data_IF_595657316326
#
_entry.id   IF_595657316326
#
_cell.length_a   1.000
_cell.length_b   1.000
_cell.length_c   1.000
_cell.angle_alpha   90.00
_cell.angle_beta   90.00
_cell.angle_gamma   90.00
#
_symmetry.space_group_name_H-M   'P 1'
#
loop_
_entity.id
_entity.type
_entity.pdbx_description
1 polymer ?
#
# COMPACT_ATOMS: atom_id res chain seq x y z
N UNK A 1 -3.77 6.55 -9.88
CA UNK A 1 -3.75 5.08 -10.21
C UNK A 1 -3.20 5.22 -11.28
N UNK A 2 -1.91 3.72 -10.80
CA UNK A 2 -1.52 3.43 -12.40
C UNK A 2 -2.38 2.48 -12.74
N UNK A 3 -2.76 2.50 -14.38
CA UNK A 3 -3.81 2.17 -14.98
C UNK A 3 -3.30 0.48 -15.41
N UNK A 4 -4.03 -0.55 -14.78
CA UNK A 4 -3.71 -2.00 -15.22
C UNK A 4 -2.99 -2.21 -16.78
N UNK A 5 -2.25 -2.84 -16.72
CA UNK A 5 -1.55 -2.70 -17.70
C UNK A 5 -1.64 -4.50 -18.52
N UNK A 6 -1.78 -4.88 -19.99
CA UNK A 6 -2.22 -5.80 -20.10
C UNK A 6 -1.73 -5.95 -21.93
N UNK A 7 -0.65 -7.20 -22.08
CA UNK A 7 0.08 -7.36 -22.94
C UNK A 7 -0.97 -8.55 -23.89
N UNK A 8 -0.83 -8.03 -25.05
CA UNK A 8 -1.90 -8.63 -26.23
C UNK A 8 -0.46 -9.10 -27.22
N UNK A 9 -0.49 -10.89 -27.43
CA UNK A 9 0.28 -11.22 -28.04
C UNK A 9 -0.59 -12.15 -29.29
N UNK A 10 -0.40 -11.64 -30.28
CA UNK A 10 -1.32 -12.72 -31.29
C UNK A 10 -0.17 -12.05 -32.96
N UNK A 11 0.59 -13.11 -33.59
CA UNK A 11 1.14 -12.85 -35.24
C UNK A 11 0.14 -12.25 -36.27
N UNK A 12 -1.44 -12.59 -35.52
CA UNK A 12 -2.55 -11.53 -36.63
C UNK A 12 -2.53 -10.12 -36.53
N UNK A 13 -1.76 -8.89 -36.66
CA UNK A 13 -2.29 -7.34 -36.39
C UNK A 13 -3.24 -7.31 -36.13
N UNK A 14 -4.36 -7.44 -37.07
CA UNK A 14 -5.98 -7.11 -36.86
C UNK A 14 -6.46 -7.50 -35.68
N UNK A 15 -6.08 -8.31 -35.28
CA UNK A 15 -6.59 -9.53 -33.96
C UNK A 15 -5.95 -8.42 -32.97
N UNK A 16 -4.81 -8.66 -32.83
CA UNK A 16 -3.98 -7.48 -31.69
C UNK A 16 -4.36 -6.03 -31.51
N UNK A 17 -4.51 -5.41 -32.62
CA UNK A 17 -5.49 -4.25 -32.35
C UNK A 17 -6.72 -3.97 -32.39
N UNK A 18 -7.39 -5.00 -32.57
CA UNK A 18 -9.19 -4.86 -32.40
C UNK A 18 -8.87 -5.53 -30.59
N UNK A 19 -8.32 -6.76 -30.34
CA UNK A 19 -8.07 -6.94 -28.73
C UNK A 19 -7.61 -5.70 -27.79
N UNK A 20 -6.66 -5.13 -28.18
CA UNK A 20 -5.95 -3.68 -27.56
C UNK A 20 -6.79 -2.69 -27.66
N UNK A 21 -7.67 -2.46 -28.66
CA UNK A 21 -8.40 -1.22 -28.58
C UNK A 21 -9.98 -1.82 -28.00
N UNK A 22 -10.08 -2.83 -27.82
CA UNK A 22 -11.44 -3.82 -26.90
C UNK A 22 -11.19 -3.20 -25.20
N UNK A 23 -9.50 -3.60 -24.95
CA UNK A 23 -9.32 -3.34 -23.61
C UNK A 23 -9.15 -2.16 -23.29
N UNK A 24 -8.82 -1.13 -24.13
CA UNK A 24 -8.18 0.05 -24.14
C UNK A 24 -9.79 0.82 -23.53
N UNK A 25 -11.08 0.25 -24.04
CA UNK A 25 -12.13 1.02 -23.89
C UNK A 25 -12.99 0.18 -22.58
N UNK A 26 -12.19 -0.88 -22.10
CA UNK A 26 -12.90 -1.26 -21.06
C UNK A 26 -11.67 -0.58 -19.64
N UNK A 27 -11.05 0.13 -19.88
CA UNK A 27 -10.03 1.24 -19.04
C UNK A 27 -8.37 0.67 -18.63
N UNK A 28 -8.01 -0.25 -19.63
CA UNK A 28 -6.77 -1.22 -18.98
C UNK A 28 -6.24 -0.08 -19.79
N UNK A 29 -4.51 -0.36 -19.72
CA UNK A 29 -3.00 0.28 -20.42
C UNK A 29 -2.72 -0.95 -21.44
N UNK A 30 -2.93 -0.73 -22.66
CA UNK A 30 -2.47 -1.96 -23.85
C UNK A 30 -1.02 -1.82 -24.07
N UNK A 31 -0.38 -2.81 -24.32
CA UNK A 31 0.70 -3.22 -25.29
C UNK A 31 0.07 -4.16 -26.48
N UNK A 32 1.04 -4.16 -27.57
CA UNK A 32 0.71 -5.57 -28.42
C UNK A 32 2.15 -5.92 -28.70
N UNK A 33 2.42 -7.18 -29.33
CA UNK A 33 3.31 -7.83 -29.70
C UNK A 33 3.41 -9.14 -30.69
N UNK A 34 3.90 -9.26 -31.81
CA UNK A 34 3.54 -10.18 -32.78
C UNK A 34 4.47 -11.03 -32.72
N UNK A 35 4.89 -11.57 -31.99
CA UNK A 35 5.74 -12.87 -32.15
C UNK A 35 6.19 -12.83 -30.56
N UNK A 36 6.47 -14.38 -30.20
CA UNK A 36 7.46 -14.63 -28.49
C UNK A 36 8.59 -14.18 -28.01
N UNK A 37 9.21 -13.80 -29.17
CA UNK A 37 10.53 -12.83 -28.54
C UNK A 37 10.53 -11.35 -28.32
N UNK A 38 9.46 -11.01 -29.07
CA UNK A 38 8.87 -9.40 -28.59
C UNK A 38 8.54 -9.61 -27.34
N UNK A 39 7.22 -10.39 -27.28
CA UNK A 39 6.76 -10.67 -26.32
C UNK A 39 7.72 -10.68 -25.08
N UNK A 40 8.11 -11.83 -24.55
CA UNK A 40 9.40 -11.63 -24.06
C UNK A 40 10.67 -10.41 -23.66
N UNK A 41 10.57 -9.94 -24.71
CA UNK A 41 11.20 -8.43 -24.69
C UNK A 41 10.86 -7.34 -23.69
N UNK A 42 8.90 -7.15 -24.04
CA UNK A 42 8.69 -6.08 -23.94
C UNK A 42 8.09 -6.50 -22.00
N UNK A 43 7.87 -7.99 -21.62
CA UNK A 43 7.84 -8.43 -20.63
C UNK A 43 8.98 -7.62 -19.77
N UNK A 44 10.31 -7.79 -19.96
CA UNK A 44 11.67 -7.31 -19.17
C UNK A 44 11.59 -5.86 -19.68
N UNK A 45 11.28 -5.08 -20.37
CA UNK A 45 11.32 -3.70 -20.22
C UNK A 45 10.45 -3.26 -19.45
N UNK A 46 9.02 -3.66 -19.30
CA UNK A 46 7.82 -3.07 -19.07
C UNK A 46 6.91 -4.43 -18.53
N UNK A 47 6.99 -5.09 -17.30
CA UNK A 47 6.14 -6.35 -16.73
C UNK A 47 4.62 -5.88 -16.63
N UNK A 48 3.77 -6.51 -17.86
CA UNK A 48 2.40 -6.44 -17.68
C UNK A 48 2.26 -6.75 -16.29
N UNK A 49 0.59 -6.49 -16.32
CA UNK A 49 0.01 -7.22 -15.13
C UNK A 49 -0.92 -8.42 -15.23
N UNK A 50 -1.13 -8.60 -16.82
CA UNK A 50 -2.20 -9.73 -17.42
C UNK A 50 -1.60 -9.72 -19.13
N UNK A 51 -1.48 -11.50 -19.37
CA UNK A 51 -0.56 -11.49 -20.91
C UNK A 51 -1.94 -12.40 -21.40
N UNK A 52 -2.35 -11.75 -22.46
CA UNK A 52 -3.17 -12.46 -23.63
C UNK A 52 -2.26 -13.26 -24.89
N UNK A 53 -1.98 -14.30 -24.60
CA UNK A 53 -1.17 -14.99 -25.46
C UNK A 53 -1.79 -15.84 -26.39
N UNK A 54 -1.74 -16.01 -28.04
CA UNK A 54 -2.10 -16.82 -29.14
C UNK A 54 -0.92 -17.70 -28.84
N UNK A 55 -1.67 -19.27 -29.47
CA UNK A 55 -0.90 -20.27 -29.04
C UNK A 55 -0.37 -20.56 -30.73
N UNK A 56 -0.78 -20.33 -31.47
CA UNK A 56 -0.40 -20.48 -32.70
C UNK A 56 0.59 -19.08 -33.64
N UNK A 57 1.76 -19.03 -32.70
CA UNK A 57 2.41 -18.32 -33.47
C UNK A 57 4.16 -18.80 -34.43
N UNK A 58 4.70 -18.08 -35.39
CA UNK A 58 5.44 -18.31 -35.80
C UNK A 58 6.87 -18.00 -34.67
N UNK A 59 8.29 -19.35 -35.39
CA UNK A 59 9.29 -18.87 -34.70
C UNK A 59 9.62 -19.36 -32.82
N UNK A 60 8.17 -19.07 -32.09
CA UNK A 60 8.18 -19.45 -30.91
C UNK A 60 6.62 -19.31 -30.36
N UNK A 61 6.00 -20.66 -30.09
CA UNK A 61 4.58 -20.80 -30.00
C UNK A 61 4.41 -19.93 -28.63
N UNK A 62 3.30 -20.01 -28.55
CA UNK A 62 2.60 -19.60 -26.99
C UNK A 62 2.97 -20.17 -25.38
N UNK A 63 3.28 -21.66 -26.12
CA UNK A 63 3.07 -22.64 -25.12
C UNK A 63 4.99 -22.29 -24.62
N UNK A 64 6.19 -22.31 -25.48
CA UNK A 64 7.03 -21.84 -25.10
C UNK A 64 7.16 -20.25 -24.41
N UNK A 65 6.74 -19.70 -24.75
CA UNK A 65 6.83 -18.11 -24.55
C UNK A 65 6.42 -18.12 -22.89
N UNK A 66 4.68 -19.02 -22.84
CA UNK A 66 4.13 -19.24 -20.92
C UNK A 66 5.31 -20.55 -20.63
N UNK A 67 5.74 -21.05 -20.73
CA UNK A 67 7.27 -21.74 -20.18
C UNK A 67 8.18 -21.09 -19.51
N UNK A 68 8.89 -20.22 -20.30
CA UNK A 68 9.44 -19.41 -20.21
C UNK A 68 9.23 -18.32 -19.04
N UNK A 69 7.91 -17.25 -19.42
CA UNK A 69 7.51 -17.14 -18.18
C UNK A 69 7.80 -17.18 -16.92
N UNK A 70 6.84 -18.59 -17.06
CA UNK A 70 6.60 -19.05 -15.45
C UNK A 70 7.88 -20.26 -14.87
N UNK A 71 8.98 -20.14 -15.72
CA UNK A 71 10.54 -20.71 -14.82
C UNK A 71 11.09 -19.37 -14.63
N UNK A 72 10.82 -18.11 -14.90
CA UNK A 72 11.88 -17.13 -14.33
C UNK A 72 11.04 -16.34 -13.21
N UNK A 73 11.59 -16.39 -12.03
CA UNK A 73 11.19 -15.80 -10.54
C UNK A 73 10.65 -14.26 -10.90
N UNK A 74 11.01 -13.65 -11.57
CA UNK A 74 10.54 -12.03 -11.60
C UNK A 74 9.22 -11.75 -12.53
N UNK A 75 8.87 -12.92 -13.64
CA UNK A 75 7.60 -13.25 -14.13
C UNK A 75 6.61 -14.34 -14.15
N UNK A 76 7.25 -15.27 -13.55
CA UNK A 76 6.26 -16.13 -13.09
C UNK A 76 4.56 -16.04 -12.33
N UNK A 77 5.18 -14.79 -11.91
CA UNK A 77 3.83 -14.37 -11.67
C UNK A 77 2.71 -13.35 -11.82
N UNK A 78 2.85 -13.21 -13.51
CA UNK A 78 1.99 -12.46 -14.25
C UNK A 78 1.70 -13.41 -14.67
N UNK A 79 -0.21 -13.28 -14.68
CA UNK A 79 -1.23 -14.44 -15.60
C UNK A 79 -1.24 -14.18 -16.95
N UNK A 80 -0.87 -15.58 -17.19
CA UNK A 80 -1.38 -15.85 -19.03
C UNK A 80 -2.79 -16.31 -19.34
N UNK A 81 -3.31 -15.28 -20.18
CA UNK A 81 -4.57 -16.11 -20.91
C UNK A 81 -4.13 -16.52 -22.20
N UNK A 82 -4.05 -18.10 -21.99
CA UNK A 82 -3.70 -18.82 -23.68
C UNK A 82 -4.94 -18.37 -24.56
N UNK A 83 -4.88 -18.52 -25.78
CA UNK A 83 -6.34 -17.80 -26.99
C UNK A 83 -5.40 -19.55 -27.94
N UNK A 84 -6.72 -20.08 -28.04
CA UNK A 84 -6.31 -20.93 -29.01
C UNK A 84 -7.54 -21.75 -30.00
N UNK A 85 -7.26 -22.34 -31.04
CA UNK A 85 -8.17 -22.96 -32.05
C UNK A 85 -8.88 -23.63 -31.50
N UNK A 86 -10.10 -24.00 -31.96
CA UNK A 86 -11.26 -24.97 -30.94
C UNK A 86 -10.56 -26.29 -32.36
N UNK A 87 -10.29 -27.29 -30.83
CA UNK A 87 -9.19 -28.75 -31.63
C UNK A 87 -8.19 -29.61 -31.21
N UNK A 88 -7.75 -28.12 -30.52
CA UNK A 88 -6.83 -28.25 -28.91
C UNK A 88 -7.17 -28.80 -27.93
N UNK A 89 -8.49 -29.01 -27.91
CA UNK A 89 -8.62 -28.80 -26.55
C UNK A 89 -8.52 -30.38 -25.71
N UNK A 90 -7.80 -31.20 -26.39
CA UNK A 90 -6.59 -32.37 -26.38
C UNK A 90 -5.55 -32.36 -25.58
N UNK A 91 -5.02 -31.22 -26.01
CA UNK A 91 -3.68 -30.19 -25.64
C UNK A 91 -3.70 -29.57 -23.97
N UNK A 92 -5.05 -29.71 -24.05
CA UNK A 92 -5.66 -28.88 -22.14
C UNK A 92 -4.87 -29.58 -21.52
N UNK A 93 -4.64 -30.98 -21.18
CA UNK A 93 -4.31 -31.68 -20.71
C UNK A 93 -2.75 -31.54 -20.09
N UNK A 94 -2.12 -31.24 -21.64
CA UNK A 94 -0.63 -30.61 -21.59
C UNK A 94 -0.27 -29.29 -21.29
N UNK A 95 -1.34 -28.44 -21.43
CA UNK A 95 -1.46 -26.95 -21.22
C UNK A 95 -1.42 -26.60 -19.83
N UNK A 96 -2.57 -27.77 -19.10
CA UNK A 96 -2.05 -27.32 -17.06
C UNK A 96 -0.64 -27.69 -16.35
N UNK A 97 -0.09 -28.12 -17.43
CA UNK A 97 1.81 -27.99 -16.99
C UNK A 97 2.66 -26.97 -17.61
N UNK A 98 1.60 -26.53 -17.92
CA UNK A 98 2.66 -24.73 -18.39
C UNK A 98 2.51 -23.45 -17.48
N UNK A 99 1.70 -23.79 -16.46
CA UNK A 99 1.26 -22.74 -15.66
C UNK A 99 0.57 -21.58 -16.30
N UNK A 100 -0.31 -21.72 -17.28
CA UNK A 100 -1.17 -20.46 -17.66
C UNK A 100 -2.29 -20.71 -16.30
N UNK A 101 -3.07 -19.61 -16.60
CA UNK A 101 -3.94 -19.26 -15.66
C UNK A 101 -5.08 -19.62 -16.17
N UNK A 102 -5.65 -19.53 -17.40
CA UNK A 102 -6.87 -19.85 -18.60
C UNK A 102 -6.75 -19.57 -19.80
N UNK A 103 -7.67 -20.60 -20.38
CA UNK A 103 -7.61 -20.61 -21.95
C UNK A 103 -9.15 -20.63 -22.80
N UNK A 104 -9.06 -19.71 -23.48
CA UNK A 104 -9.83 -18.69 -24.75
C UNK A 104 -10.00 -20.01 -25.92
N UNK A 105 -10.95 -20.41 -26.10
CA UNK A 105 -11.09 -21.32 -27.28
C UNK A 105 -11.31 -20.10 -28.72
N UNK A 106 -10.95 -19.54 -29.64
CA UNK A 106 -11.01 -19.27 -31.24
C UNK A 106 -12.47 -19.99 -31.64
N UNK A 107 -13.27 -19.67 -32.39
CA UNK A 107 -13.84 -18.18 -32.40
C UNK A 107 -14.37 -17.65 -30.78
N UNK A 108 -13.78 -16.43 -30.24
CA UNK A 108 -14.25 -16.25 -28.99
C UNK A 108 -14.59 -14.19 -28.85
N UNK A 109 -15.69 -14.33 -28.15
CA UNK A 109 -16.32 -12.86 -28.44
C UNK A 109 -15.55 -12.07 -27.85
N UNK A 110 -14.90 -10.73 -28.28
CA UNK A 110 -14.86 -9.28 -27.27
C UNK A 110 -15.03 -9.67 -25.58
N UNK A 111 -16.22 -9.73 -25.64
CA UNK A 111 -17.26 -10.01 -24.42
C UNK A 111 -16.64 -10.85 -23.50
N UNK A 112 -16.38 -11.85 -23.77
CA UNK A 112 -15.78 -12.79 -23.24
C UNK A 112 -14.79 -12.68 -22.68
N UNK A 113 -13.34 -12.39 -23.88
CA UNK A 113 -12.08 -12.20 -23.78
C UNK A 113 -12.28 -10.54 -22.57
N UNK A 114 -13.02 -10.06 -22.26
CA UNK A 114 -13.32 -8.83 -21.72
C UNK A 114 -13.25 -9.52 -20.11
N UNK A 115 -14.25 -10.14 -20.23
CA UNK A 115 -15.08 -11.00 -18.61
C UNK A 115 -13.72 -11.65 -17.73
N UNK A 116 -12.94 -11.99 -18.80
CA UNK A 116 -11.83 -13.26 -18.27
C UNK A 116 -10.37 -12.32 -17.40
N UNK A 117 -10.46 -11.47 -18.67
CA UNK A 117 -9.37 -10.65 -18.27
C UNK A 117 -9.74 -9.94 -16.74
N UNK A 118 -11.07 -9.45 -16.68
CA UNK A 118 -11.09 -8.65 -15.01
C UNK A 118 -11.09 -9.65 -13.91
N UNK A 119 -11.81 -10.99 -14.44
CA UNK A 119 -12.08 -12.11 -13.71
C UNK A 119 -10.55 -12.44 -12.69
N UNK A 120 -9.56 -12.62 -13.59
CA UNK A 120 -8.42 -13.06 -13.15
C UNK A 120 -7.76 -12.06 -12.72
N UNK A 121 -7.76 -10.67 -12.91
CA UNK A 121 -7.22 -9.20 -12.69
C UNK A 121 -7.62 -9.10 -11.34
N UNK A 122 -9.30 -9.26 -10.90
CA UNK A 122 -9.79 -8.87 -9.86
C UNK A 122 -9.17 -10.22 -8.55
N UNK A 123 -9.30 -11.64 -8.96
CA UNK A 123 -8.90 -12.86 -8.23
C UNK A 123 -7.27 -12.61 -7.90
N UNK A 124 -6.95 -12.17 -8.86
CA UNK A 124 -5.40 -11.62 -8.59
C UNK A 124 -5.18 -10.37 -7.31
N UNK A 125 -6.14 -9.19 -7.61
CA UNK A 125 -6.38 -8.48 -6.54
C UNK A 125 -6.31 -8.50 -5.17
N UNK A 126 -7.42 -9.58 -5.14
CA UNK A 126 -7.75 -10.65 -3.59
C UNK A 126 -6.86 -11.55 -3.14
N UNK A 127 -6.35 -12.26 -3.99
CA UNK A 127 -5.31 -12.85 -3.65
C UNK A 127 -3.82 -11.90 -3.05
N UNK A 128 -3.47 -11.02 -3.38
CA UNK A 128 -1.96 -10.05 -2.90
C UNK A 128 -3.23 -9.33 -1.71
N UNK A 129 -4.32 -8.97 -1.81
CA UNK A 129 -4.96 -8.69 -0.26
C UNK A 129 -4.90 -9.39 1.04
N UNK A 130 -5.16 -10.27 0.55
CA UNK A 130 -5.54 -12.00 1.10
C UNK A 130 -3.97 -12.16 2.03
N UNK A 131 -3.06 -12.03 1.37
CA UNK A 131 -1.56 -12.08 1.52
C UNK A 131 -0.94 -11.45 2.65
N UNK A 132 -1.70 -10.37 2.24
CA UNK A 132 -1.15 -9.13 2.72
C UNK A 132 -2.10 -8.78 4.74
N UNK A 133 -2.54 -9.41 4.24
CA UNK A 133 -4.01 -9.47 5.59
C UNK A 133 -3.57 -10.85 6.40
N UNK A 134 -3.09 -11.64 6.16
CA UNK A 134 -2.23 -13.13 6.53
C UNK A 134 -0.83 -12.77 7.23
N UNK A 135 0.22 -12.42 6.49
CA UNK A 135 1.23 -11.58 6.89
C UNK A 135 1.42 -10.78 8.53
N UNK A 136 -0.40 -10.07 7.94
CA UNK A 136 -0.40 -9.26 8.74
C UNK A 136 -1.54 -9.57 10.58
N UNK A 137 -1.81 -10.54 10.49
CA UNK A 137 -2.79 -11.64 10.90
C UNK A 137 -1.71 -11.95 11.74
N UNK A 138 -0.88 -12.61 10.85
CA UNK A 138 0.22 -13.93 11.73
C UNK A 138 0.95 -12.66 12.72
N UNK A 139 1.57 -11.22 12.13
CA UNK A 139 2.37 -10.73 13.23
C UNK A 139 1.69 -10.71 14.10
N UNK A 140 0.09 -10.27 14.12
CA UNK A 140 -0.71 -9.90 15.20
C UNK A 140 -0.62 -10.84 16.56
N UNK A 141 -0.46 -12.15 15.73
CA UNK A 141 -1.08 -13.00 16.90
C UNK A 141 0.68 -13.71 17.79
N UNK A 142 1.47 -13.29 16.95
CA UNK A 142 2.78 -13.24 17.56
C UNK A 142 3.41 -12.22 18.32
N UNK A 143 2.96 -11.36 18.32
CA UNK A 143 2.96 -9.80 19.33
C UNK A 143 2.34 -9.75 20.01
N UNK A 144 1.49 -10.70 20.66
CA UNK A 144 0.65 -10.96 21.85
C UNK A 144 1.44 -11.28 22.81
N UNK A 145 2.53 -12.63 22.41
CA UNK A 145 3.66 -13.06 23.49
C UNK A 145 4.28 -12.45 23.76
N UNK A 146 4.86 -11.69 22.68
CA UNK A 146 6.12 -11.51 22.50
C UNK A 146 6.05 -9.82 23.13
N UNK A 147 5.10 -8.87 23.27
CA UNK A 147 5.18 -7.62 23.55
C UNK A 147 4.53 -7.41 25.15
N UNK A 148 3.99 -8.70 25.83
CA UNK A 148 4.33 -9.28 27.12
C UNK A 148 5.63 -9.70 27.98
N UNK A 149 5.94 -10.37 26.93
CA UNK A 149 7.97 -11.08 27.33
C UNK A 149 8.45 -9.92 27.14
N UNK A 150 8.58 -9.18 26.31
CA UNK A 150 9.74 -8.15 26.02
C UNK A 150 9.60 -6.94 26.98
N UNK A 151 8.29 -6.48 27.00
CA UNK A 151 7.70 -5.70 28.21
C UNK A 151 8.32 -5.71 29.82
N UNK A 152 8.41 -6.79 30.41
CA UNK A 152 8.29 -7.08 31.38
C UNK A 152 10.29 -6.94 31.74
N UNK A 153 11.08 -7.48 31.28
CA UNK A 153 12.71 -7.27 30.80
C UNK A 153 12.63 -5.74 31.09
N UNK A 154 12.73 -5.04 29.92
CA UNK A 154 12.40 -3.55 29.86
C UNK A 154 11.93 -3.03 31.21
N UNK A 155 10.70 -3.28 31.76
CA UNK A 155 10.50 -2.54 33.21
C UNK A 155 11.61 -2.82 33.76
N UNK A 156 12.21 -4.34 34.04
CA UNK A 156 13.35 -4.23 35.58
C UNK A 156 14.90 -3.91 34.92
N UNK A 157 15.00 -3.45 33.52
CA UNK A 157 16.10 -3.04 33.03
C UNK A 157 15.98 -1.04 33.26
N UNK A 158 14.74 -0.70 32.70
CA UNK A 158 14.22 0.60 33.13
C UNK A 158 14.47 1.13 34.68
N UNK A 159 13.71 -0.01 35.51
CA UNK A 159 13.93 0.32 37.10
C UNK A 159 15.49 0.15 37.35
N UNK A 160 16.17 -0.14 37.28
CA UNK A 160 17.17 -0.61 37.85
C UNK A 160 18.36 0.39 37.22
N UNK A 161 18.32 0.93 36.12
CA UNK A 161 19.06 1.84 35.62
C UNK A 161 18.03 2.88 36.12
N UNK A 162 17.19 3.46 36.58
CA UNK A 162 16.86 4.69 37.51
C UNK A 162 17.39 4.57 38.69
N UNK A 163 16.79 3.63 39.52
CA UNK A 163 17.77 3.30 41.00
C UNK A 163 19.05 3.62 41.06
N UNK A 164 20.21 2.83 40.23
CA UNK A 164 21.27 3.63 40.13
C UNK A 164 22.15 4.95 39.50
N UNK A 165 21.40 5.44 38.57
CA UNK A 165 21.16 7.06 38.66
C UNK A 165 20.82 7.63 39.91
N UNK A 166 20.04 7.15 40.59
CA UNK A 166 19.42 7.74 41.70
C UNK A 166 21.04 7.94 42.84
N UNK A 167 21.94 6.79 43.18
CA UNK A 167 22.64 6.64 43.83
C UNK A 167 23.72 6.79 43.47
N UNK A 168 24.43 6.86 42.21
CA UNK A 168 25.43 7.43 41.87
C UNK A 168 25.63 8.99 41.30
N UNK A 169 26.82 9.41 41.35
CA UNK A 169 26.86 11.17 41.71
C UNK A 169 28.50 11.92 40.50
N UNK A 170 28.70 10.23 39.79
CA UNK A 170 29.22 10.95 38.62
C UNK A 170 28.65 11.04 37.63
N UNK A 171 28.92 12.43 36.99
CA UNK A 171 28.15 12.49 35.43
C UNK A 171 28.36 11.86 34.61
N UNK A 172 29.67 11.73 34.17
CA UNK A 172 29.82 10.65 32.93
C UNK A 172 28.88 9.01 33.23
N UNK A 173 28.90 9.34 34.27
CA UNK A 173 27.97 7.69 34.70
C UNK A 173 26.51 7.59 34.46
N UNK A 174 26.09 8.87 34.90
CA UNK A 174 24.81 9.42 34.41
C UNK A 174 24.73 9.57 33.27
N UNK A 175 25.28 10.09 32.70
CA UNK A 175 25.28 10.36 30.99
C UNK A 175 24.81 8.69 30.15
N UNK A 176 25.63 8.01 30.48
CA UNK A 176 25.57 6.45 30.34
C UNK A 176 24.02 5.79 30.67
N UNK A 177 23.82 5.82 32.14
CA UNK A 177 22.69 5.70 32.48
C UNK A 177 21.16 5.89 31.65
N UNK A 178 21.64 7.40 31.35
CA UNK A 178 20.03 8.30 30.67
C UNK A 178 20.12 7.52 29.23
N UNK A 179 21.21 7.25 28.77
CA UNK A 179 21.47 6.40 26.98
C UNK A 179 20.29 5.10 27.64
N UNK A 180 20.76 4.27 28.50
CA UNK A 180 20.03 3.30 28.43
C UNK A 180 18.85 3.43 29.21
N UNK A 181 18.02 4.02 29.81
CA UNK A 181 16.70 4.59 30.27
C UNK A 181 16.09 5.39 28.36
N UNK A 182 16.90 5.91 27.98
CA UNK A 182 15.87 6.71 26.86
C UNK A 182 16.06 5.16 25.61
N UNK A 183 16.79 4.03 25.37
CA UNK A 183 16.62 2.88 24.87
C UNK A 183 15.28 2.23 25.19
N UNK A 184 15.52 2.18 26.93
CA UNK A 184 14.26 1.92 27.14
C UNK A 184 12.97 2.02 27.04
N UNK A 185 12.56 3.36 27.23
CA UNK A 185 11.55 4.42 26.87
C UNK A 185 11.36 4.19 25.25
N UNK A 186 12.66 3.69 24.34
CA UNK A 186 12.15 4.02 23.11
C UNK A 186 11.74 2.25 22.43
N UNK A 187 11.92 1.24 23.73
CA UNK A 187 11.82 -0.11 23.44
C UNK A 187 9.95 -0.25 23.52
N UNK A 188 9.66 0.40 24.91
CA UNK A 188 8.52 0.28 25.15
C UNK A 188 7.49 0.89 24.58
N UNK A 189 7.86 2.06 23.79
CA UNK A 189 7.34 2.88 23.06
C UNK A 189 6.83 2.03 21.70
N UNK A 190 7.56 1.05 21.46
CA UNK A 190 7.59 0.74 19.84
C UNK A 190 6.47 -0.83 20.38
N UNK A 191 6.85 -1.37 21.76
CA UNK A 191 5.73 -2.23 22.04
C UNK A 191 4.14 -1.73 22.00
N UNK A 192 4.17 -0.71 22.71
CA UNK A 192 2.79 0.18 23.06
C UNK A 192 2.23 0.52 21.39
N UNK A 193 3.01 0.27 20.65
CA UNK A 193 2.56 1.02 19.02
C UNK A 193 2.06 -0.33 18.66
N UNK A 194 2.50 -1.58 18.77
CA UNK A 194 2.33 -2.85 18.60
C UNK A 194 1.16 -3.27 18.53
N UNK A 195 0.45 -2.90 20.43
CA UNK A 195 -0.75 -3.06 20.94
C UNK A 195 -1.35 -2.28 20.44
N UNK A 196 -1.23 -1.37 19.67
CA UNK A 196 -2.00 0.01 19.31
C UNK A 196 -2.55 -0.23 17.92
N UNK A 197 -1.51 -1.56 16.87
CA UNK A 197 -1.75 -1.93 15.75
C UNK A 197 -3.19 -3.14 15.33
N UNK A 198 -3.13 -3.52 16.94
CA UNK A 198 -3.61 -5.05 17.04
C UNK A 198 -5.51 -4.13 17.65
N UNK A 199 -5.50 -3.31 18.59
CA UNK A 199 -6.68 -2.78 19.03
C UNK A 199 -7.35 -1.86 18.10
N UNK A 200 -6.63 -1.27 16.76
CA UNK A 200 -6.73 -0.82 15.53
C UNK A 200 -8.16 -1.48 14.71
N UNK A 201 -9.05 -2.65 15.06
CA UNK A 201 -9.88 -2.80 14.63
C UNK A 201 -10.79 -2.05 14.78
N UNK A 202 -11.66 -1.27 13.62
CA UNK A 202 -13.15 -0.71 13.79
C UNK A 202 -14.01 -1.05 13.89
N UNK A 203 -14.66 -0.94 15.11
CA UNK A 203 -15.48 -1.01 15.98
C UNK A 203 -17.20 -0.64 15.82
N UNK A 204 -17.09 0.65 15.44
CA UNK A 204 -18.71 1.28 15.43
C UNK A 204 -18.29 2.28 14.50
N UNK A 205 -19.34 1.93 13.30
CA UNK A 205 -19.25 2.83 12.34
C UNK A 205 -20.47 4.37 12.65
N UNK A 206 -20.22 5.24 12.78
CA UNK A 206 -20.99 6.33 12.46
C UNK A 206 -21.43 6.91 11.55
N UNK A 207 -22.26 7.82 11.56
CA UNK A 207 -22.60 9.50 10.43
C UNK A 207 -21.70 10.36 11.33
N UNK A 208 -20.91 10.24 10.63
CA UNK A 208 -19.78 12.04 10.97
C UNK A 208 -19.74 12.62 9.94
N UNK A 209 -19.24 13.61 10.55
CA UNK A 209 -18.80 15.16 9.61
C UNK A 209 -17.40 15.37 9.62
N UNK A 210 -16.53 14.85 8.03
CA UNK A 210 -15.62 14.87 8.09
C UNK A 210 -14.59 16.24 8.55
N UNK A 211 -15.30 17.31 8.24
CA UNK A 211 -14.52 18.40 8.45
C UNK A 211 -14.38 18.53 9.93
N UNK A 212 -15.76 18.34 10.59
CA UNK A 212 -15.52 18.54 12.32
C UNK A 212 -14.46 17.79 12.51
N UNK A 213 -14.43 16.40 12.58
CA UNK A 213 -13.73 15.43 12.49
C UNK A 213 -12.09 16.02 12.34
N UNK A 214 -11.74 16.51 11.32
CA UNK A 214 -10.85 17.06 11.17
C UNK A 214 -10.46 18.24 11.55
N UNK A 215 -11.06 19.20 12.14
CA UNK A 215 -10.79 20.47 12.86
C UNK A 215 -10.39 19.55 14.67
N UNK A 216 -11.41 19.17 14.97
CA UNK A 216 -10.83 18.21 16.17
C UNK A 216 -9.51 17.93 16.18
N UNK A 217 -9.27 17.17 15.56
CA UNK A 217 -7.56 16.24 15.15
C UNK A 217 -6.72 17.51 15.46
N UNK A 218 -6.92 18.72 14.59
CA UNK A 218 -6.29 19.63 14.57
C UNK A 218 -5.94 20.11 15.86
N UNK A 219 -7.15 20.05 16.35
CA UNK A 219 -6.70 21.12 17.64
C UNK A 219 -6.33 19.93 19.08
N UNK A 220 -5.95 18.93 18.71
CA UNK A 220 -5.50 17.95 19.27
C UNK A 220 -3.68 17.61 19.32
N UNK A 221 -3.31 18.52 18.19
CA UNK A 221 -2.20 18.01 17.97
C UNK A 221 -1.42 19.42 18.50
N UNK A 222 -0.37 18.80 19.49
CA UNK A 222 0.02 19.32 20.41
C UNK A 222 0.81 20.73 20.22
N UNK A 223 0.63 21.65 20.69
CA UNK A 223 0.68 23.43 20.04
C UNK A 223 2.53 23.81 20.58
N UNK A 224 3.07 22.54 21.49
CA UNK A 224 4.48 22.90 21.63
C UNK A 224 5.40 22.36 20.66
N UNK A 225 4.43 21.32 19.77
CA UNK A 225 5.44 20.38 18.41
C UNK A 225 5.13 21.73 17.64
N UNK A 226 4.79 21.93 17.35
CA UNK A 226 4.18 23.03 16.51
C UNK A 226 4.81 24.45 16.27
N UNK A 227 4.73 24.85 17.89
CA UNK A 227 5.44 25.92 17.89
C UNK A 227 7.11 25.76 18.05
N UNK A 228 7.47 25.12 18.63
CA UNK A 228 8.68 24.85 18.76
C UNK A 228 9.55 24.79 17.15
N UNK A 229 8.91 24.48 16.28
CA UNK A 229 9.24 24.56 14.99
C UNK A 229 8.94 25.01 14.01
N UNK A 230 7.83 26.29 14.57
CA UNK A 230 7.54 27.23 13.03
C UNK A 230 6.63 26.76 12.19
N UNK A 231 5.66 25.94 12.68
CA UNK A 231 4.68 24.90 11.24
C UNK A 231 3.47 25.64 11.75
N UNK A 232 2.95 25.94 10.67
CA UNK A 232 1.77 26.55 9.99
C UNK A 232 0.99 25.40 9.63
N UNK A 233 -0.27 25.49 10.39
CA UNK A 233 -1.39 24.24 9.70
C UNK A 233 -2.40 25.26 9.01
N UNK A 234 -2.55 24.91 7.58
CA UNK A 234 -4.00 25.59 7.01
C UNK A 234 -4.91 24.57 6.66
N UNK A 235 -6.53 24.64 7.07
CA UNK A 235 -7.21 23.50 6.45
C UNK A 235 -7.81 24.76 5.64
N UNK A 236 -8.12 23.49 4.34
CA UNK A 236 -8.68 24.19 2.54
C UNK A 236 -9.99 23.10 2.86
N UNK A 237 -10.80 22.97 3.65
CA UNK A 237 -12.01 21.80 3.56
C UNK A 237 -13.28 22.13 2.63
N UNK A 238 -14.18 21.44 2.34
CA UNK A 238 -15.11 21.55 1.21
C UNK A 238 -16.02 22.07 2.42
N UNK A 239 -17.64 22.63 1.74
CA UNK A 239 -18.20 23.75 2.81
C UNK A 239 -19.37 22.74 3.35
N UNK A 240 -19.44 21.98 2.46
CA UNK A 240 -20.83 20.94 3.09
C UNK A 240 -20.40 19.36 2.76
N UNK A 241 -19.96 18.86 3.35
CA UNK A 241 -19.17 17.43 2.73
C UNK A 241 -20.64 16.38 3.73
N UNK A 242 -20.50 15.48 2.14
CA UNK A 242 -21.75 14.44 3.20
C UNK A 242 -21.61 13.63 4.25
N UNK A 243 -22.25 13.25 5.06
CA UNK A 243 -21.82 12.52 6.32
C UNK A 243 -21.00 11.03 5.61
N UNK A 244 -20.05 10.55 6.83
CA UNK A 244 -19.42 9.42 5.84
C UNK A 244 -19.80 8.33 7.59
N UNK A 245 -19.71 6.74 7.15
CA UNK A 245 -19.83 6.15 7.96
C UNK A 245 -18.17 5.88 8.28
N UNK A 246 -18.13 6.29 9.81
CA UNK A 246 -16.70 6.28 9.63
C UNK A 246 -16.50 5.77 11.57
N UNK A 247 -15.72 4.83 12.03
CA UNK A 247 -15.27 5.21 13.56
C UNK A 247 -14.19 6.26 13.87
N UNK A 248 -14.78 7.27 14.17
CA UNK A 248 -14.47 8.49 14.25
C UNK A 248 -13.33 8.61 15.29
N UNK A 249 -13.04 7.43 16.70
CA UNK A 249 -12.04 7.16 17.41
C UNK A 249 -10.51 5.93 16.65
N UNK A 250 -10.77 5.96 15.68
CA UNK A 250 -9.64 4.87 14.66
C UNK A 250 -9.22 5.94 13.90
N UNK A 251 -10.13 6.56 12.76
CA UNK A 251 -10.04 7.40 11.79
C UNK A 251 -8.88 8.93 12.36
N UNK A 252 -9.60 9.53 13.96
CA UNK A 252 -8.68 10.31 14.11
C UNK A 252 -7.20 9.67 14.38
N UNK A 253 -6.94 8.52 14.85
CA UNK A 253 -5.28 7.97 15.31
C UNK A 253 -5.05 8.08 13.53
N UNK A 254 -5.40 7.49 12.55
CA UNK A 254 -4.91 7.20 11.17
C UNK A 254 -4.57 8.82 11.06
N UNK A 255 -5.09 9.64 10.95
CA UNK A 255 -4.98 11.17 10.52
C UNK A 255 -3.86 11.64 11.83
N UNK A 256 -3.87 11.26 12.69
CA UNK A 256 -3.06 12.06 13.75
C UNK A 256 -1.52 11.06 13.41
N UNK A 257 -1.62 9.91 13.37
CA UNK A 257 -0.26 9.03 12.83
C UNK A 257 0.43 9.83 11.62
N UNK A 258 -0.57 10.11 10.81
CA UNK A 258 -0.11 11.05 9.40
C UNK A 258 0.42 12.21 9.54
N UNK A 259 -0.10 13.13 10.22
CA UNK A 259 0.30 14.44 11.06
C UNK A 259 1.50 14.61 11.51
N UNK A 260 1.67 13.55 12.39
CA UNK A 260 2.75 13.69 13.22
C UNK A 260 4.21 13.04 12.40
N UNK A 261 3.92 12.30 11.14
CA UNK A 261 4.96 11.68 10.57
C UNK A 261 5.03 13.33 9.68
N UNK A 262 4.44 14.25 9.14
CA UNK A 262 4.54 15.60 8.49
C UNK A 262 5.35 16.38 9.48
N UNK A 263 4.76 16.34 10.71
CA UNK A 263 5.71 17.26 12.11
C UNK A 263 6.91 17.06 12.09
N UNK A 264 7.27 15.50 11.84
CA UNK A 264 8.70 15.21 11.67
C UNK A 264 9.54 15.49 10.92
N UNK A 265 8.79 15.36 9.73
CA UNK A 265 9.63 15.28 8.25
C UNK A 265 10.10 17.17 8.36
N UNK A 266 9.20 17.79 8.81
CA UNK A 266 9.65 19.28 8.82
C UNK A 266 10.98 19.27 10.02
N UNK A 267 12.26 20.05 9.38
CA UNK A 267 13.30 20.31 10.07
C UNK A 267 12.95 21.46 11.24
N UNK A 268 13.03 22.56 10.40
CA UNK A 268 12.99 24.23 11.60
C UNK A 268 11.38 25.04 11.54
N UNK A 269 11.20 25.21 9.93
CA UNK A 269 10.00 25.90 9.48
C UNK A 269 9.06 25.33 8.81
N UNK A 270 8.14 25.14 8.27
CA UNK A 270 7.27 24.56 7.17
C UNK A 270 5.60 24.85 7.46
N UNK A 271 5.17 24.24 6.42
CA UNK A 271 3.87 24.62 6.34
C UNK A 271 3.23 23.08 6.14
N UNK A 272 1.87 22.61 6.92
CA UNK A 272 1.25 21.19 6.57
C UNK A 272 -0.31 22.22 6.13
N UNK A 273 -0.95 21.40 4.77
CA UNK A 273 -2.07 21.81 4.60
C UNK A 273 -3.05 20.57 4.25
N UNK A 274 -4.33 20.50 5.24
CA UNK A 274 -4.99 19.91 4.62
C UNK A 274 -5.93 20.74 3.97
N UNK A 275 -6.45 19.79 3.04
CA UNK A 275 -7.80 19.76 2.11
C UNK A 275 -8.37 18.34 1.93
N UNK A 276 -9.92 18.94 1.34
CA UNK A 276 -11.16 18.42 1.37
C UNK A 276 -11.94 18.26 0.15
N UNK A 277 -11.79 17.35 -0.71
CA UNK A 277 -12.82 17.73 -2.06
C UNK A 277 -13.39 16.43 -2.40
N UNK A 278 -14.39 16.82 -3.06
CA UNK A 278 -15.06 15.53 -3.56
C UNK A 278 -14.16 14.77 -4.84
N UNK A 279 -14.02 13.43 -4.90
CA UNK A 279 -13.80 12.54 -6.10
C UNK A 279 -14.56 12.35 -6.88
N UNK A 280 -14.40 11.90 -7.95
CA UNK A 280 -15.19 11.59 -9.09
C UNK A 280 -15.87 10.45 -9.10
N UNK A 281 -15.04 9.18 -8.34
CA UNK A 281 -15.75 7.96 -8.23
C UNK A 281 -17.09 7.54 -6.81
N UNK A 282 -17.63 9.00 -5.94
CA UNK A 282 -18.46 8.76 -5.01
C UNK A 282 -17.62 8.51 -3.63
N UNK A 283 -16.22 9.08 -3.72
CA UNK A 283 -15.61 9.18 -2.98
C UNK A 283 -15.20 10.71 -2.16
N UNK A 284 -14.73 10.79 -0.71
CA UNK A 284 -14.13 12.05 -0.21
C UNK A 284 -12.40 11.93 -0.28
N UNK A 285 -11.88 12.87 -0.74
CA UNK A 285 -10.74 12.66 -0.59
C UNK A 285 -9.98 13.69 0.32
N UNK A 286 -9.02 13.37 1.01
CA UNK A 286 -8.77 14.16 2.02
C UNK A 286 -6.91 14.14 1.71
N UNK A 287 -6.83 15.48 1.23
CA UNK A 287 -4.99 15.21 0.96
C UNK A 287 -4.33 16.26 2.09
N UNK A 288 -3.38 15.20 3.17
CA UNK A 288 -2.52 16.20 4.37
C UNK A 288 -1.13 16.42 3.64
N UNK A 289 -0.92 17.04 2.93
CA UNK A 289 0.39 18.23 2.42
C UNK A 289 1.13 18.91 3.32
N UNK A 290 2.66 18.46 3.25
CA UNK A 290 3.78 18.84 4.18
C UNK A 290 4.86 19.68 3.18
N UNK A 291 5.77 20.54 3.83
CA UNK A 291 6.86 20.80 3.09
C UNK A 291 8.18 20.26 3.95
N UNK A 292 8.09 18.93 4.19
CA UNK A 292 9.28 18.43 4.80
C UNK A 292 10.30 17.87 4.05
N UNK A 293 11.10 16.95 4.33
CA UNK A 293 12.20 16.34 3.54
C UNK A 293 12.23 15.92 2.41
N UNK A 294 11.01 14.90 2.17
CA UNK A 294 10.17 14.50 1.44
C UNK A 294 10.74 12.88 1.86
N UNK A 295 10.07 12.00 0.79
CA UNK A 295 10.85 10.59 0.44
C UNK A 295 11.39 10.56 -0.72
N UNK A 296 12.80 9.58 -0.29
CA UNK A 296 13.11 8.83 -1.75
C UNK A 296 12.26 7.79 -2.64
N UNK A 297 12.25 8.23 -3.80
CA UNK A 297 11.65 7.02 -4.70
C UNK A 297 11.99 5.53 -4.51
N UNK A 298 12.97 4.97 -3.61
CA UNK A 298 13.22 3.49 -3.79
C UNK A 298 12.47 3.39 -2.21
N UNK A 299 12.50 4.25 -1.36
CA UNK A 299 12.20 4.00 0.03
C UNK A 299 10.20 4.39 -0.16
N UNK A 300 9.85 5.10 -1.05
CA UNK A 300 8.34 5.20 -1.47
C UNK A 300 7.61 3.82 -1.37
N UNK A 301 8.23 2.76 -1.75
CA UNK A 301 7.87 1.57 -2.38
C UNK A 301 7.31 0.65 -1.01
N UNK A 302 8.18 0.87 0.20
CA UNK A 302 7.85 0.83 1.32
C UNK A 302 7.58 1.19 2.70
N UNK A 303 7.17 2.13 2.21
CA UNK A 303 6.79 3.37 3.79
C UNK A 303 5.59 2.66 4.34
N UNK A 304 4.75 1.76 3.54
CA UNK A 304 3.54 0.83 4.98
C UNK A 304 3.87 -0.20 5.25
N UNK A 305 4.62 -0.78 4.89
CA UNK A 305 5.54 -2.26 5.38
C UNK A 305 6.26 -1.84 7.16
N UNK A 306 5.34 -2.68 7.68
CA UNK A 306 5.58 -3.30 9.49
C UNK A 306 7.26 -2.81 9.52
N UNK A 307 7.44 -1.85 10.14
CA UNK A 307 8.87 -1.56 11.06
C UNK A 307 9.76 -0.67 10.11
N UNK A 308 9.13 -0.46 8.87
CA UNK A 308 10.04 0.14 8.15
C UNK A 308 10.09 1.64 8.58
N UNK A 309 11.61 2.51 8.78
CA UNK A 309 11.70 3.65 9.22
C UNK A 309 13.12 4.28 8.53
N UNK A 310 13.36 5.53 8.49
CA UNK A 310 14.54 5.74 8.26
C UNK A 310 15.03 6.79 9.50
N UNK A 311 13.91 6.55 10.13
CA UNK A 311 13.81 7.75 11.54
C UNK A 311 14.40 7.02 12.25
N UNK A 312 15.86 7.51 13.04
CA UNK A 312 16.68 7.20 14.62
C UNK A 312 15.78 6.46 15.80
N UNK A 313 14.13 6.92 15.99
CA UNK A 313 13.74 7.21 16.85
C UNK A 313 12.39 6.34 16.18
N UNK A 314 11.74 6.28 15.36
CA UNK A 314 10.64 6.00 14.73
C UNK A 314 10.33 4.21 14.93
N UNK A 315 9.43 3.62 15.49
CA UNK A 315 8.90 2.25 15.41
C UNK A 315 8.50 1.60 14.30
N UNK A 316 8.41 2.69 13.01
CA UNK A 316 7.96 2.32 11.76
C UNK A 316 6.76 1.67 11.34
N UNK A 317 5.36 1.90 12.52
CA UNK A 317 4.16 1.28 12.59
C UNK A 317 3.11 2.66 12.42
N UNK A 318 3.31 4.01 12.30
CA UNK A 318 2.57 4.74 11.79
C UNK A 318 1.50 4.80 11.00
N UNK A 319 2.96 4.74 9.75
CA UNK A 319 2.01 4.60 8.55
C UNK A 319 1.00 3.60 8.17
N UNK A 320 1.87 2.30 8.68
CA UNK A 320 0.96 0.77 8.34
C UNK A 320 -0.63 1.35 9.21
N UNK A 321 -0.08 1.49 10.43
CA UNK A 321 -1.25 1.46 11.68
C UNK A 321 -2.39 2.66 10.89
N UNK A 322 -2.44 3.37 9.90
CA UNK A 322 -2.92 4.44 9.02
C UNK A 322 -3.53 4.24 8.48
N UNK A 323 -3.04 3.36 7.39
CA UNK A 323 -3.26 2.34 5.86
C UNK A 323 -4.69 1.30 6.35
N UNK A 324 -3.74 0.48 7.41
CA UNK A 324 -5.09 -0.77 8.03
C UNK A 324 -6.15 -0.03 8.55
N UNK A 325 -5.80 1.05 9.16
CA UNK A 325 -7.44 1.84 9.71
C UNK A 325 -8.14 2.08 8.73
N UNK A 326 -7.68 2.67 7.72
CA UNK A 326 -8.44 3.73 6.45
C UNK A 326 -9.10 2.28 5.35
N UNK A 327 -8.55 1.43 5.54
CA UNK A 327 -8.84 -0.37 4.22
C UNK A 327 -10.12 -0.78 5.33
N UNK A 328 -10.18 -0.70 6.86
CA UNK A 328 -10.74 -1.43 7.76
C UNK A 328 -12.74 -0.23 6.77
N UNK A 329 -12.20 0.88 7.31
CA UNK A 329 -13.22 1.67 6.59
C UNK A 329 -13.69 2.01 4.67
N UNK A 330 -13.27 0.84 4.38
CA UNK A 330 -13.50 1.10 2.73
C UNK A 330 -12.87 1.97 1.85
N UNK A 331 -11.95 2.67 2.56
CA UNK A 331 -10.94 3.57 2.01
C UNK A 331 -9.17 3.23 1.77
N UNK A 332 -8.42 3.75 0.60
CA UNK A 332 -7.65 3.99 0.27
C UNK A 332 -6.93 5.32 0.83
N UNK A 333 -5.13 4.73 0.61
CA UNK A 333 -3.89 5.52 1.11
C UNK A 333 -3.69 5.88 0.28
N UNK A 334 -2.84 6.60 -0.61
CA UNK A 334 -1.76 6.67 -1.73
C UNK A 334 -0.66 7.86 -1.19
N UNK A 335 0.58 7.90 -1.02
CA UNK A 335 1.66 8.76 -0.45
C UNK A 335 2.32 8.98 -1.91
N UNK A 336 2.41 10.25 -2.49
CA UNK A 336 3.00 11.06 -3.60
C UNK A 336 4.28 12.45 -2.92
N UNK A 337 5.59 11.65 -3.13
CA UNK A 337 6.34 12.48 -2.16
C UNK A 337 7.76 12.58 -3.49
N UNK A 338 8.46 13.66 -3.02
CA UNK A 338 10.06 13.86 -3.88
C UNK A 338 10.65 14.57 -3.25
N UNK A 339 12.03 13.58 -2.55
CA UNK A 339 13.21 14.22 -1.85
C UNK A 339 13.31 16.12 -2.20
N UNK A 340 13.68 16.76 -0.58
CA UNK A 340 13.38 18.07 -0.66
C UNK A 340 12.32 18.92 -1.28
N UNK A 341 11.28 18.19 -1.63
CA UNK A 341 9.93 19.05 -2.09
C UNK A 341 8.27 18.56 -1.06
N UNK A 342 8.83 17.39 -0.09
CA UNK A 342 8.14 17.35 1.02
C UNK A 342 7.17 15.83 0.63
N UNK A 343 5.72 16.01 1.26
CA UNK A 343 4.99 14.74 0.48
C UNK A 343 3.42 14.97 0.73
N UNK A 344 2.88 14.44 -0.07
CA UNK A 344 1.50 15.06 -0.39
C UNK A 344 0.79 12.97 0.22
N UNK A 345 -0.12 12.84 1.57
CA UNK A 345 -0.61 11.24 1.90
C UNK A 345 -2.21 12.03 0.90
N UNK A 346 -2.63 11.42 0.64
CA UNK A 346 -4.25 11.34 -0.24
C UNK A 346 -5.06 10.01 0.49
N UNK A 347 -5.95 10.00 1.32
CA UNK A 347 -6.83 9.45 2.09
C UNK A 347 -8.24 9.69 1.57
N UNK A 348 -8.68 8.55 0.70
CA UNK A 348 -10.01 8.55 0.17
C UNK A 348 -11.04 7.35 0.92
N UNK A 349 -12.12 8.11 0.93
CA UNK A 349 -13.28 7.43 1.37
C UNK A 349 -14.41 6.98 0.85
N UNK A 350 -15.74 6.36 0.52
CA UNK A 350 -16.49 5.84 -0.16
C UNK A 350 -17.59 6.96 1.10
N UNK A 351 -18.77 7.38 0.14
CA UNK A 351 -19.48 8.23 0.46
C UNK A 351 -20.48 7.23 1.00
N UNK A 352 -20.95 6.02 0.02
CA UNK A 352 -21.79 4.89 0.33
C UNK A 352 -21.01 3.53 0.73
N UNK A 353 -21.38 2.94 1.35
CA UNK A 353 -20.96 1.63 2.07
C UNK A 353 -21.93 0.80 0.93
#
# INVERSE_FOLDING_TARGET
MKRTRVLVVDDNEQNTELLASKLETDGYETDTAYDGHEALEKVERFPPDLILLDIMMPKMDGYEVCRRLKADEKTRHIPVIMVTARGEVEDKILGLDTGAEDYICKPCSLAEISARVRSILHTRELQIRLGEMEKLAALGQMVDGIAHEVRNPLMVIGGMARHIKEKVADEQVHGQINLIIREVERLERMVERIDEYKRSQVSILKKEDINEVIKEIVNEIEEDAISRKEIGIKLSLMQKPPLLLIDKANFKKAVLNILQNSVDAIDKKGRIEILSAPSKDGYIEIAIKDTGCGINAKELKDVFNPFYTSKMAGAGLGLTIAHKIIQDHKGDVTIESHEGKGTVVSIKLPVKY
#
